data_IF_897705987195
#
_entry.id   IF_897705987195
#
_cell.length_a   1.000
_cell.length_b   1.000
_cell.length_c   1.000
_cell.angle_alpha   90.00
_cell.angle_beta   90.00
_cell.angle_gamma   90.00
#
_symmetry.space_group_name_H-M   'P 1'
#
loop_
_entity.id
_entity.type
_entity.pdbx_description
1 polymer ?
#
# COMPACT_ATOMS: atom_id res chain seq x y z
N UNK A 1 -8.89 -1.50 15.85
CA UNK A 1 -8.54 -0.33 14.60
C UNK A 1 -9.74 -0.10 14.37
N UNK A 2 -10.43 -1.40 13.95
CA UNK A 2 -11.88 -0.72 13.68
C UNK A 2 -12.85 0.48 14.73
N UNK A 3 -12.32 -0.06 15.43
CA UNK A 3 -13.08 0.70 17.16
C UNK A 3 -12.35 2.28 17.09
N UNK A 4 -11.72 2.69 16.83
CA UNK A 4 -11.02 4.35 16.47
C UNK A 4 -11.87 5.05 15.92
N UNK A 5 -12.67 4.30 14.79
CA UNK A 5 -13.10 5.51 13.58
C UNK A 5 -14.10 6.42 14.19
N UNK A 6 -14.34 7.68 14.26
CA UNK A 6 -15.54 8.60 14.69
C UNK A 6 -15.32 8.39 16.12
N UNK A 7 -14.35 8.29 16.55
CA UNK A 7 -14.06 8.28 18.12
C UNK A 7 -12.99 9.30 18.55
N UNK A 8 -12.84 9.95 19.80
CA UNK A 8 -11.80 10.99 20.45
C UNK A 8 -11.22 10.63 21.64
N UNK A 9 -9.84 9.80 20.63
CA UNK A 9 -9.33 9.68 22.25
C UNK A 9 -8.81 9.96 23.33
N UNK A 10 -8.33 9.90 24.31
CA UNK A 10 -7.49 10.77 25.03
C UNK A 10 -5.95 10.51 25.18
N UNK A 11 -5.62 9.39 24.27
CA UNK A 11 -3.87 9.59 24.28
C UNK A 11 -3.80 10.09 22.75
N UNK A 12 -2.37 11.39 22.77
CA UNK A 12 -2.22 11.33 21.38
C UNK A 12 -2.13 10.62 20.47
N UNK A 13 -1.28 9.24 20.48
CA UNK A 13 -0.83 8.60 19.46
C UNK A 13 -2.03 7.54 19.29
N UNK A 14 -3.13 7.37 19.73
CA UNK A 14 -4.17 6.90 19.36
C UNK A 14 -5.24 7.93 18.65
N UNK A 15 -5.40 8.97 18.98
CA UNK A 15 -5.86 10.60 18.40
C UNK A 15 -5.52 10.60 16.75
N UNK A 16 -4.04 10.40 16.40
CA UNK A 16 -3.50 10.82 15.12
C UNK A 16 -4.07 9.53 14.07
N UNK A 17 -4.39 8.31 14.97
CA UNK A 17 -4.85 6.85 14.04
C UNK A 17 -6.29 7.51 13.79
N UNK A 18 -7.33 7.88 14.92
CA UNK A 18 -8.80 8.30 14.71
C UNK A 18 -9.03 8.97 13.58
N UNK A 19 -8.23 9.96 13.79
CA UNK A 19 -8.37 11.11 12.89
C UNK A 19 -8.08 10.73 11.58
N UNK A 20 -7.23 9.50 11.32
CA UNK A 20 -7.04 9.07 9.92
C UNK A 20 -7.89 8.23 9.61
N UNK A 21 -8.64 7.18 10.53
CA UNK A 21 -9.28 6.40 9.96
C UNK A 21 -10.74 7.18 9.72
N UNK A 22 -10.59 7.94 10.45
CA UNK A 22 -12.57 8.81 10.14
C UNK A 22 -12.33 9.76 8.83
N UNK A 23 -11.24 10.37 8.39
CA UNK A 23 -10.83 11.15 7.13
C UNK A 23 -10.81 10.01 6.22
N UNK A 24 -11.59 9.51 5.42
CA UNK A 24 -11.65 8.71 4.27
C UNK A 24 -10.64 9.52 2.98
N UNK A 25 -10.32 10.32 3.20
CA UNK A 25 -9.95 11.47 2.17
C UNK A 25 -8.60 11.67 2.05
N UNK A 26 -7.67 11.25 2.97
CA UNK A 26 -5.94 11.66 3.53
C UNK A 26 -5.81 10.61 2.82
N UNK A 27 -4.32 10.74 2.90
CA UNK A 27 -3.55 9.74 2.31
C UNK A 27 -2.09 10.11 3.29
N UNK A 28 -2.23 8.92 3.66
CA UNK A 28 -1.10 8.70 4.85
C UNK A 28 0.43 7.67 4.19
N UNK A 29 1.74 8.14 4.69
CA UNK A 29 2.84 7.91 4.39
C UNK A 29 3.84 7.62 5.63
N UNK A 30 3.88 6.57 5.85
CA UNK A 30 4.63 5.92 7.36
C UNK A 30 4.05 6.78 8.48
N UNK A 31 2.64 6.63 8.30
CA UNK A 31 1.88 7.08 10.14
C UNK A 31 2.41 5.61 10.89
N UNK A 32 2.82 5.95 12.05
CA UNK A 32 3.28 5.27 13.40
C UNK A 32 1.25 4.62 13.58
N UNK A 33 1.42 3.29 13.92
CA UNK A 33 0.63 2.66 14.30
C UNK A 33 0.88 3.03 15.96
N UNK A 34 0.29 3.38 16.94
CA UNK A 34 0.13 3.27 18.41
C UNK A 34 0.47 1.69 18.76
N UNK A 35 1.38 2.11 19.50
CA UNK A 35 2.61 1.16 20.45
C UNK A 35 1.75 0.52 20.85
N UNK A 36 1.25 -0.95 20.70
CA UNK A 36 0.57 -2.13 22.12
C UNK A 36 1.64 -2.95 21.68
N UNK A 37 2.29 -3.29 21.18
CA UNK A 37 3.77 -4.06 21.35
C UNK A 37 4.79 -3.35 21.44
N UNK A 38 5.41 -3.87 22.34
CA UNK A 38 7.17 -2.59 22.93
C UNK A 38 7.80 -2.91 21.71
N UNK A 39 7.75 -3.89 21.01
CA UNK A 39 8.89 -5.20 20.24
C UNK A 39 9.23 -4.56 18.39
N UNK A 40 8.06 -4.10 18.09
CA UNK A 40 8.21 -3.85 16.78
C UNK A 40 7.60 -2.47 16.63
N UNK A 41 8.14 -1.82 15.69
CA UNK A 41 7.12 -0.38 15.48
C UNK A 41 6.57 -0.49 14.02
N UNK A 42 4.99 -0.36 13.78
CA UNK A 42 4.14 -0.68 13.11
C UNK A 42 4.12 0.27 12.22
N UNK A 43 3.56 0.64 10.95
CA UNK A 43 3.70 2.19 9.87
C UNK A 43 2.46 1.68 9.00
N UNK A 44 1.31 2.13 8.69
CA UNK A 44 0.35 2.90 7.55
C UNK A 44 1.12 3.78 6.53
N UNK A 45 1.22 3.16 5.35
CA UNK A 45 1.20 3.65 4.28
C UNK A 45 -0.06 3.17 3.22
N UNK A 46 -0.28 4.21 2.13
CA UNK A 46 -1.24 4.41 0.72
C UNK A 46 -0.56 3.88 -0.05
N UNK A 47 -1.00 2.49 -0.79
CA UNK A 47 -0.79 2.27 -2.12
C UNK A 47 -1.82 2.84 -3.27
N UNK A 48 -1.21 3.24 -4.22
CA UNK A 48 -1.96 3.67 -5.28
C UNK A 48 -1.88 2.60 -6.50
N UNK A 49 -2.63 2.32 -7.03
CA UNK A 49 -2.72 0.93 -8.13
C UNK A 49 -2.96 1.52 -9.44
N UNK A 50 -1.53 1.93 -9.92
CA UNK A 50 -1.86 2.39 -11.20
C UNK A 50 -2.01 1.29 -12.30
N UNK A 51 -2.99 0.89 -12.92
CA UNK A 51 -3.42 0.19 -13.98
C UNK A 51 -2.32 -0.37 -14.72
N UNK A 52 -1.72 0.69 -15.63
CA UNK A 52 -0.81 0.12 -16.50
C UNK A 52 0.50 -0.49 -15.91
N UNK A 53 0.36 -0.30 -14.89
CA UNK A 53 1.44 -1.38 -14.05
C UNK A 53 1.27 -2.97 -13.82
N UNK A 54 -0.30 -2.71 -13.60
CA UNK A 54 -0.36 -3.97 -13.57
C UNK A 54 -0.82 -5.05 -15.07
N UNK A 55 -0.45 -6.49 -14.60
CA UNK A 55 -1.11 -7.20 -15.52
C UNK A 55 -2.40 -7.00 -15.76
N UNK A 56 -2.34 -7.18 -17.35
CA UNK A 56 -4.26 -6.69 -18.18
C UNK A 56 -4.50 -5.37 -18.14
N UNK A 57 -3.68 -4.75 -17.15
CA UNK A 57 -4.38 -3.41 -16.93
C UNK A 57 -5.01 -3.32 -15.85
N UNK A 58 -5.49 -4.57 -14.97
CA UNK A 58 -6.75 -4.47 -14.00
C UNK A 58 -6.21 -5.40 -12.99
N UNK A 59 -6.69 -5.12 -11.99
CA UNK A 59 -6.36 -5.64 -10.63
C UNK A 59 -7.27 -6.97 -10.46
N UNK A 60 -6.62 -8.45 -11.04
CA UNK A 60 -7.18 -9.51 -11.11
C UNK A 60 -6.89 -10.47 -10.32
N UNK A 61 -5.90 -10.05 -9.37
CA UNK A 61 -5.78 -10.91 -8.35
C UNK A 61 -5.60 -10.57 -6.86
N UNK A 62 -5.24 -11.10 -5.71
CA UNK A 62 -4.75 -10.84 -4.51
C UNK A 62 -3.70 -10.36 -4.46
N UNK A 63 -2.65 -11.09 -4.82
CA UNK A 63 -1.09 -11.54 -4.75
C UNK A 63 -0.80 -10.58 -5.50
N UNK A 64 0.36 -9.50 -5.47
CA UNK A 64 0.83 -8.71 -5.84
C UNK A 64 2.17 -8.19 -5.04
N UNK A 65 3.38 -7.99 -5.99
CA UNK A 65 4.77 -7.70 -4.96
C UNK A 65 4.22 -6.28 -5.27
N UNK A 66 4.69 -6.01 -3.67
CA UNK A 66 5.35 -4.76 -3.03
C UNK A 66 6.59 -4.06 -3.02
N UNK A 67 7.11 -2.86 -2.88
CA UNK A 67 8.19 -1.90 -2.87
C UNK A 67 7.69 -1.09 -1.71
N UNK A 68 8.80 -1.36 -0.94
CA UNK A 68 8.04 0.04 0.40
C UNK A 68 9.82 0.65 0.37
N UNK A 69 9.45 2.03 0.17
CA UNK A 69 11.33 2.32 0.56
C UNK A 69 11.69 2.51 1.63
N UNK A 70 12.85 2.09 1.50
CA UNK A 70 13.79 1.49 3.24
C UNK A 70 14.03 3.21 4.02
N UNK A 71 13.75 3.94 3.70
CA UNK A 71 13.56 5.58 4.12
C UNK A 71 12.39 6.07 4.40
N UNK A 72 12.30 7.10 5.20
CA UNK A 72 10.59 7.94 5.70
C UNK A 72 10.63 8.64 4.52
N UNK A 73 9.53 8.78 3.84
CA UNK A 73 8.20 8.57 4.73
C UNK A 73 8.05 7.14 4.36
N UNK A 74 8.81 6.18 3.66
CA UNK A 74 8.51 4.95 3.61
C UNK A 74 6.89 4.71 2.53
N UNK A 75 7.18 5.57 1.91
CA UNK A 75 6.36 5.00 0.49
C UNK A 75 6.32 3.76 0.15
N UNK A 76 5.40 3.05 0.02
CA UNK A 76 4.74 1.87 -0.89
C UNK A 76 4.36 1.82 -1.90
N UNK A 77 4.59 1.45 -2.96
CA UNK A 77 3.88 0.62 -4.35
C UNK A 77 4.28 -0.28 -4.78
N UNK A 78 3.09 -0.86 -5.61
CA UNK A 78 2.74 -2.15 -6.54
C UNK A 78 4.07 -1.98 -7.58
N UNK A 79 5.08 -3.10 -7.45
CA UNK A 79 6.04 -3.13 -8.38
C UNK A 79 5.62 -3.26 -9.80
N UNK A 80 5.82 -2.58 -10.81
CA UNK A 80 5.25 -3.25 -12.20
C UNK A 80 5.63 -4.01 -12.78
N UNK A 81 4.69 -4.56 -13.62
CA UNK A 81 4.38 -5.96 -13.98
C UNK A 81 5.70 -5.81 -14.90
N UNK A 82 6.40 -5.40 -15.44
CA UNK A 82 7.27 -5.45 -16.06
C UNK A 82 8.86 -6.17 -15.51
N UNK A 83 8.75 -5.85 -14.17
CA UNK A 83 9.88 -6.27 -13.24
C UNK A 83 9.20 -7.91 -12.59
N UNK A 84 8.30 -8.57 -12.56
CA UNK A 84 7.82 -9.53 -12.06
C UNK A 84 8.10 -10.83 -12.32
N UNK A 85 8.26 -11.56 -11.69
CA UNK A 85 8.81 -13.19 -11.86
C UNK A 85 7.77 -13.51 -13.01
N UNK A 86 8.29 -14.25 -13.72
CA UNK A 86 7.11 -15.02 -14.64
C UNK A 86 6.02 -15.82 -14.08
N UNK A 87 6.33 -16.30 -12.95
CA UNK A 87 5.27 -17.26 -12.10
C UNK A 87 4.15 -16.31 -11.46
N UNK A 88 4.63 -15.07 -11.56
CA UNK A 88 3.31 -14.21 -10.78
C UNK A 88 2.67 -13.96 -11.84
N UNK A 89 3.45 -13.15 -13.62
CA UNK A 89 2.43 -13.05 -14.58
C UNK A 89 1.46 -14.54 -15.00
N UNK A 90 2.16 -15.54 -14.62
CA UNK A 90 1.28 -16.69 -15.28
C UNK A 90 0.02 -16.84 -13.92
N UNK A 91 0.07 -16.67 -13.09
CA UNK A 91 -0.75 -16.57 -12.25
C UNK A 91 -2.00 -15.63 -12.39
N UNK A 92 -1.67 -14.23 -12.77
CA UNK A 92 -2.51 -13.55 -13.29
C UNK A 92 -3.22 -13.73 -14.84
N UNK A 93 -2.74 -14.66 -15.14
CA UNK A 93 -3.28 -15.16 -16.59
C UNK A 93 -2.82 -14.23 -17.73
N UNK A 94 -1.36 -13.86 -17.19
CA UNK A 94 -0.99 -12.51 -18.13
C UNK A 94 0.61 -12.95 -18.62
N UNK A 95 1.06 -12.47 -19.72
CA UNK A 95 2.21 -12.51 -20.42
C UNK A 95 3.06 -11.64 -20.16
N UNK A 96 4.43 -11.04 -19.90
CA UNK A 96 5.08 -9.83 -20.06
C UNK A 96 4.88 -8.89 -20.13
N UNK A 97 4.89 -7.63 -19.97
CA UNK A 97 4.62 -6.77 -21.04
C UNK A 97 5.74 -5.92 -21.24
N UNK A 98 5.79 -5.39 -22.51
CA UNK A 98 6.61 -5.12 -23.08
C UNK A 98 7.04 -3.19 -22.70
N UNK A 99 8.43 -3.17 -22.42
CA UNK A 99 8.73 -1.72 -21.59
C UNK A 99 7.89 -0.23 -22.71
N UNK A 100 7.82 -0.47 -23.51
CA UNK A 100 7.38 0.28 -24.86
C UNK A 100 5.48 0.87 -24.92
N UNK A 101 5.14 -0.42 -23.78
CA UNK A 101 3.56 0.11 -23.78
C UNK A 101 3.23 0.61 -22.51
N UNK A 102 4.00 0.78 -21.53
CA UNK A 102 4.02 1.51 -20.67
C UNK A 102 4.47 2.57 -20.40
N UNK A 103 4.68 3.79 -21.58
CA UNK A 103 5.08 4.94 -21.47
C UNK A 103 3.20 5.36 -21.83
N UNK A 104 2.77 5.54 -21.11
CA UNK A 104 1.62 6.60 -21.34
C UNK A 104 1.01 7.32 -20.23
#
# INVERSE_FOLDING_TARGET
MASLKGTQPNSNQERHIADYLTDEFIRVFGLAVPQYYPEEQYLISTVMFARHHLPNQMLSDRILPLVVAPTPPHFAFVLPAVYWPQRLLERWGAERPLLARMRK
#
